data_IF_391970795917
#
_entry.id   IF_391970795917
#
_cell.length_a   1.000
_cell.length_b   1.000
_cell.length_c   1.000
_cell.angle_alpha   90.00
_cell.angle_beta   90.00
_cell.angle_gamma   90.00
#
_symmetry.space_group_name_H-M   'P 1'
#
loop_
_entity.id
_entity.type
_entity.pdbx_description
1 polymer ?
#
# COMPACT_ATOMS: atom_id res chain seq x y z
N UNK A 1 -21.46 -21.75 -18.84
CA UNK A 1 -21.39 -20.17 -18.75
C UNK A 1 -20.05 -19.64 -19.29
N UNK A 2 -19.97 -18.97 -20.38
CA UNK A 2 -19.19 -18.78 -20.89
C UNK A 2 -18.29 -17.57 -19.94
N UNK A 3 -17.33 -17.42 -19.18
CA UNK A 3 -16.85 -16.25 -18.66
C UNK A 3 -16.67 -15.46 -19.49
N UNK A 4 -17.82 -14.17 -18.92
CA UNK A 4 -17.04 -12.96 -19.78
C UNK A 4 -15.48 -12.88 -20.28
N UNK A 5 -14.88 -12.49 -21.22
CA UNK A 5 -13.31 -12.32 -21.38
C UNK A 5 -13.56 -10.84 -20.60
N UNK A 6 -12.86 -10.16 -19.96
CA UNK A 6 -12.39 -9.06 -19.23
C UNK A 6 -11.75 -8.29 -20.19
N UNK A 7 -12.25 -7.34 -21.04
CA UNK A 7 -11.69 -6.54 -21.82
C UNK A 7 -11.38 -5.02 -21.42
N UNK A 8 -10.72 -4.06 -21.76
CA UNK A 8 -10.91 -2.62 -21.52
C UNK A 8 -11.96 -2.17 -23.13
N UNK A 9 -12.59 -0.92 -21.89
CA UNK A 9 -13.55 -0.48 -22.62
C UNK A 9 -12.33 0.99 -23.92
N UNK A 10 -13.07 1.37 -25.13
CA UNK A 10 -12.67 2.46 -25.61
C UNK A 10 -11.83 3.68 -24.94
N UNK A 11 -12.66 4.06 -23.45
CA UNK A 11 -13.27 5.24 -22.76
C UNK A 11 -11.44 4.94 -22.04
N UNK A 12 -11.23 3.59 -21.41
CA UNK A 12 -9.54 3.00 -21.24
C UNK A 12 -8.90 2.95 -21.67
N UNK A 13 -9.23 2.54 -23.01
CA UNK A 13 -8.14 2.45 -23.65
C UNK A 13 -7.02 3.74 -23.95
N UNK A 14 -8.01 4.90 -24.19
CA UNK A 14 -8.12 6.16 -24.54
C UNK A 14 -7.31 6.60 -23.44
N UNK A 15 -7.23 6.26 -22.11
CA UNK A 15 -6.81 7.12 -20.66
C UNK A 15 -5.62 5.98 -20.66
N UNK A 16 -5.21 4.89 -20.64
CA UNK A 16 -4.51 4.29 -20.52
C UNK A 16 -3.18 4.07 -21.58
N UNK A 17 -3.29 4.53 -22.87
CA UNK A 17 -2.55 4.03 -23.76
C UNK A 17 -1.05 4.52 -23.89
N UNK A 18 -0.81 5.57 -23.00
CA UNK A 18 0.37 5.83 -23.24
C UNK A 18 1.07 4.65 -22.12
N UNK A 19 0.48 4.04 -20.92
CA UNK A 19 0.87 2.67 -19.88
C UNK A 19 0.83 1.69 -21.20
N UNK A 20 -0.05 1.33 -22.24
CA UNK A 20 -0.15 0.07 -23.05
C UNK A 20 0.86 0.14 -24.27
N UNK A 21 1.71 1.42 -24.60
CA UNK A 21 2.68 1.59 -25.08
C UNK A 21 3.98 1.10 -24.73
N UNK A 22 4.58 1.13 -23.65
CA UNK A 22 5.63 0.91 -23.00
C UNK A 22 5.93 -0.14 -23.06
N UNK A 23 7.51 -0.74 -23.48
CA UNK A 23 7.74 -1.92 -23.57
C UNK A 23 7.40 -3.13 -22.25
N UNK A 24 7.31 -4.17 -22.38
CA UNK A 24 6.86 -5.04 -21.30
C UNK A 24 5.71 -4.52 -20.30
N UNK A 25 4.83 -3.87 -20.94
CA UNK A 25 3.73 -3.33 -20.33
C UNK A 25 2.15 -3.56 -21.17
N UNK A 26 1.96 -4.08 -21.76
CA UNK A 26 1.07 -4.40 -23.15
C UNK A 26 -0.07 -4.29 -22.07
N UNK A 27 -1.13 -4.91 -23.23
CA UNK A 27 -2.69 -5.15 -22.79
C UNK A 27 -2.73 -5.74 -22.26
N UNK A 28 -2.32 -7.10 -21.83
CA UNK A 28 -2.62 -8.08 -20.82
C UNK A 28 -2.08 -7.54 -19.00
N UNK A 29 -1.17 -6.82 -19.76
CA UNK A 29 -0.71 -5.88 -18.01
C UNK A 29 -1.78 -4.88 -17.41
N UNK A 30 -2.31 -3.93 -18.23
CA UNK A 30 -3.76 -3.37 -18.29
C UNK A 30 -4.83 -4.29 -17.73
N UNK A 31 -4.92 -5.39 -18.56
CA UNK A 31 -6.31 -6.04 -17.81
C UNK A 31 -6.14 -6.91 -16.66
N UNK A 32 -4.81 -6.99 -15.78
CA UNK A 32 -4.30 -7.58 -14.84
C UNK A 32 -4.69 -6.08 -13.73
N UNK A 33 -4.64 -5.03 -14.54
CA UNK A 33 -4.62 -4.16 -13.48
C UNK A 33 -6.48 -3.90 -13.01
N UNK A 34 -6.88 -3.76 -14.09
CA UNK A 34 -8.37 -3.73 -13.81
C UNK A 34 -8.91 -4.36 -13.28
N UNK A 35 -8.11 -5.80 -13.10
CA UNK A 35 -9.11 -6.55 -12.48
C UNK A 35 -8.76 -6.99 -11.16
N UNK A 36 -7.38 -6.02 -10.77
CA UNK A 36 -6.87 -6.07 -9.11
C UNK A 36 -7.63 -5.42 -8.81
N UNK A 37 -7.49 -6.22 -6.84
CA UNK A 37 -8.00 -5.48 -6.10
C UNK A 37 -6.68 -5.36 -4.80
N UNK A 38 -6.78 -3.76 -4.59
CA UNK A 38 -5.74 -3.05 -3.66
C UNK A 38 -6.79 -2.61 -2.18
N UNK A 39 -5.97 -2.99 -1.59
CA UNK A 39 -6.64 -2.45 0.06
C UNK A 39 -5.21 -1.41 0.36
N UNK A 40 -5.42 0.10 0.71
CA UNK A 40 -4.25 0.89 1.40
C UNK A 40 -5.14 1.36 2.64
N UNK A 41 -4.10 0.81 4.17
CA UNK A 41 -4.28 1.20 5.24
C UNK A 41 -3.45 2.55 5.69
N UNK A 42 -4.15 3.63 5.95
CA UNK A 42 -3.48 4.55 6.02
C UNK A 42 -3.84 5.94 4.98
N UNK A 43 -4.40 6.91 4.69
CA UNK A 43 -4.74 7.93 3.41
C UNK A 43 -3.89 9.34 4.13
N UNK A 44 -3.01 9.50 4.76
CA UNK A 44 -1.46 10.10 4.71
C UNK A 44 -0.99 10.62 3.94
N UNK A 45 0.18 11.03 4.44
CA UNK A 45 1.22 11.60 3.70
C UNK A 45 1.73 10.17 2.58
N UNK A 46 1.54 8.96 2.70
CA UNK A 46 1.99 8.11 2.07
C UNK A 46 0.73 7.42 0.64
N UNK A 47 -0.40 7.34 1.69
CA UNK A 47 -1.40 6.94 0.81
C UNK A 47 -1.77 7.57 -0.03
N UNK A 48 -2.16 8.86 0.25
CA UNK A 48 -2.72 10.15 -0.78
C UNK A 48 -2.11 9.84 -2.48
N UNK A 49 -0.47 9.82 -2.60
CA UNK A 49 0.30 10.15 -3.97
C UNK A 49 0.22 8.52 -4.07
N UNK A 50 -0.18 7.19 -3.11
CA UNK A 50 -0.28 5.93 -3.25
C UNK A 50 -0.99 5.75 -4.24
N UNK A 51 -2.59 6.09 -3.85
CA UNK A 51 -3.93 5.83 -4.35
C UNK A 51 -4.30 6.65 -5.20
N UNK A 52 -3.94 7.95 -5.46
CA UNK A 52 -3.72 8.35 -6.51
C UNK A 52 -3.29 7.57 -7.98
N UNK A 53 -1.79 7.49 -7.44
CA UNK A 53 -1.25 7.18 -8.49
C UNK A 53 -1.61 5.99 -8.95
N UNK A 54 -1.95 4.48 -8.31
CA UNK A 54 -2.95 3.31 -8.21
C UNK A 54 -4.64 3.68 -9.45
N UNK A 55 -4.98 4.72 -8.70
CA UNK A 55 -6.25 5.07 -9.66
C UNK A 55 -6.37 5.66 -10.64
N UNK A 56 -5.45 6.49 -11.44
CA UNK A 56 -4.77 7.31 -12.29
C UNK A 56 -4.77 6.15 -13.42
N UNK A 57 -3.13 4.69 -13.06
CA UNK A 57 -3.20 4.19 -13.47
C UNK A 57 -4.21 2.79 -13.82
N UNK A 58 -5.19 2.99 -13.48
CA UNK A 58 -6.61 1.61 -13.65
C UNK A 58 -6.69 0.39 -12.76
N UNK A 59 -5.65 0.89 -12.05
CA UNK A 59 -6.15 -0.22 -10.74
C UNK A 59 -8.03 -0.45 -10.31
N UNK A 60 -8.37 -1.58 -10.77
CA UNK A 60 -9.31 -1.65 -10.95
C UNK A 60 -10.34 -1.66 -9.23
N UNK A 61 -9.75 -1.70 -8.30
CA UNK A 61 -10.86 -1.90 -7.27
C UNK A 61 -9.99 -1.04 -6.13
N UNK A 62 -9.72 -0.12 -5.35
CA UNK A 62 -9.05 0.44 -4.57
C UNK A 62 -9.43 0.62 -3.16
N UNK A 63 -9.57 0.39 -2.06
CA UNK A 63 -10.18 0.64 -0.81
C UNK A 63 -9.16 1.22 -0.06
N UNK A 64 -9.60 2.04 0.82
CA UNK A 64 -9.18 3.24 1.56
C UNK A 64 -9.54 2.42 2.98
N UNK A 65 -8.70 2.44 3.91
CA UNK A 65 -9.04 1.97 5.93
C UNK A 65 -8.49 3.24 6.37
N UNK A 66 -8.81 4.11 7.04
CA UNK A 66 -8.14 5.06 8.27
C UNK A 66 -9.06 5.38 8.70
N UNK A 67 -9.13 5.54 10.06
CA UNK A 67 -10.03 5.84 11.27
C UNK A 67 -9.51 7.33 12.09
N UNK A 68 -9.00 8.35 10.79
CA UNK A 68 -8.52 9.57 11.28
C UNK A 68 -9.24 10.62 10.44
N UNK A 69 -9.02 12.17 11.18
CA UNK A 69 -9.97 13.44 10.50
C UNK A 69 -8.39 13.60 9.70
N UNK A 70 -8.96 14.89 8.66
CA UNK A 70 -8.31 15.69 8.00
C UNK A 70 -7.98 17.02 9.45
N UNK A 71 -6.60 17.34 9.55
CA UNK A 71 -6.37 18.36 10.27
C UNK A 71 -5.04 18.91 9.12
N UNK A 72 -5.43 20.63 9.61
CA UNK A 72 -4.38 21.52 8.95
C UNK A 72 -3.16 21.30 9.26
N UNK A 73 -2.60 20.43 9.95
CA UNK A 73 -1.07 20.08 10.30
C UNK A 73 -0.71 18.96 9.18
N UNK A 74 -1.97 18.55 8.31
CA UNK A 74 -1.44 17.54 7.52
C UNK A 74 -1.67 17.91 6.26
N UNK A 75 -2.25 19.23 5.35
CA UNK A 75 -2.31 19.64 4.16
C UNK A 75 -0.66 19.70 3.90
N UNK A 76 0.38 19.40 4.71
CA UNK A 76 1.76 20.33 3.86
C UNK A 76 2.05 18.66 2.94
N UNK A 77 1.93 17.54 3.50
CA UNK A 77 1.65 16.34 2.71
C UNK A 77 0.95 15.65 2.25
N UNK A 78 -0.31 15.54 2.59
CA UNK A 78 -1.52 14.65 2.22
C UNK A 78 -2.06 15.26 1.02
N UNK A 79 -1.78 15.33 0.15
CA UNK A 79 -1.88 15.46 -1.26
C UNK A 79 -3.26 15.83 -1.76
N UNK A 80 -3.86 14.83 -1.43
CA UNK A 80 -5.57 14.95 -1.72
C UNK A 80 -6.09 15.82 -1.32
N UNK A 81 -6.04 16.29 0.01
CA UNK A 81 -7.07 17.17 0.69
C UNK A 81 -6.78 18.78 0.69
N UNK A 82 -8.18 19.73 0.99
CA UNK A 82 -7.80 21.06 0.39
C UNK A 82 -8.13 21.60 2.24
N UNK A 83 -8.25 23.02 2.17
CA UNK A 83 -8.57 23.27 3.48
C UNK A 83 -9.88 23.65 4.27
N UNK A 84 -10.92 23.39 3.00
CA UNK A 84 -12.36 23.10 3.37
C UNK A 84 -12.79 21.66 3.62
N UNK A 85 -11.80 20.46 3.80
CA UNK A 85 -11.89 19.23 3.56
C UNK A 85 -10.87 18.92 5.18
N UNK A 86 -10.57 19.83 6.19
CA UNK A 86 -10.61 19.80 7.42
C UNK A 86 -11.92 19.24 8.64
N UNK A 87 -11.54 18.51 8.86
CA UNK A 87 -12.38 17.59 10.35
C UNK A 87 -13.82 16.74 9.30
N UNK A 88 -13.16 16.23 8.19
CA UNK A 88 -13.86 15.23 7.50
C UNK A 88 -12.71 13.86 7.76
N UNK A 89 -13.43 12.89 7.77
CA UNK A 89 -12.56 11.51 7.95
C UNK A 89 -11.99 11.58 6.55
N UNK A 90 -10.66 11.01 6.50
CA UNK A 90 -9.73 10.74 5.63
C UNK A 90 -10.21 9.45 4.32
N UNK A 91 -10.70 8.42 5.08
CA UNK A 91 -10.71 7.71 4.35
C UNK A 91 -12.31 7.86 2.91
N UNK A 92 -13.29 9.05 3.69
CA UNK A 92 -14.41 9.02 2.71
C UNK A 92 -14.03 10.04 1.58
N UNK A 93 -13.41 11.11 2.17
CA UNK A 93 -13.25 12.07 1.56
C UNK A 93 -11.86 11.74 0.58
N UNK A 94 -10.98 10.87 1.11
CA UNK A 94 -10.06 10.35 -0.69
C UNK A 94 -11.04 10.08 -1.09
N UNK A 95 -11.87 8.57 -1.18
CA UNK A 95 -12.12 8.04 -1.97
C UNK A 95 -13.42 8.70 -2.88
N UNK A 96 -14.00 10.26 -2.30
CA UNK A 96 -14.68 10.88 -3.13
C UNK A 96 -13.94 12.13 -4.42
N UNK A 97 -12.81 11.91 -4.03
CA UNK A 97 -12.13 12.77 -4.83
C UNK A 97 -11.54 11.86 -6.11
N UNK A 98 -10.75 10.41 -5.64
CA UNK A 98 -10.32 9.51 -6.47
C UNK A 98 -11.32 9.36 -7.36
N UNK A 99 -12.38 8.72 -6.87
CA UNK A 99 -13.65 8.61 -8.11
C UNK A 99 -14.07 9.53 -8.81
N UNK A 100 -13.40 10.74 -8.48
CA UNK A 100 -13.75 12.39 -9.72
C UNK A 100 -12.03 12.00 -10.86
N UNK A 101 -11.33 11.65 -10.42
CA UNK A 101 -9.68 11.83 -10.87
C UNK A 101 -10.07 10.21 -11.96
N UNK A 102 -10.49 9.01 -11.92
CA UNK A 102 -10.68 8.23 -12.21
C UNK A 102 -12.24 7.36 -12.12
N UNK A 103 -13.14 7.89 -13.14
CA UNK A 103 -14.71 7.45 -12.58
C UNK A 103 -14.53 6.10 -13.10
N UNK A 104 -13.50 5.50 -13.95
CA UNK A 104 -13.66 4.12 -14.60
C UNK A 104 -13.23 2.72 -13.42
N UNK A 105 -13.06 3.34 -12.26
CA UNK A 105 -12.37 2.44 -11.83
C UNK A 105 -13.52 2.51 -10.18
N UNK A 106 -13.44 1.29 -9.14
CA UNK A 106 -14.19 1.33 -7.86
C UNK A 106 -12.91 1.73 -6.88
N UNK A 107 -13.67 2.88 -6.57
CA UNK A 107 -13.04 3.17 -4.47
C UNK A 107 -13.99 2.64 -3.90
N UNK A 108 -13.62 2.46 -2.67
CA UNK A 108 -13.85 2.70 -1.10
C UNK A 108 -13.38 3.07 -0.29
N UNK A 109 -14.27 3.65 0.98
CA UNK A 109 -13.44 3.81 1.87
C UNK A 109 -14.36 3.17 3.00
N UNK A 110 -13.33 2.91 4.31
CA UNK A 110 -14.07 3.27 5.55
C UNK A 110 -13.32 3.56 6.45
N UNK A 111 -14.26 4.10 7.38
CA UNK A 111 -13.43 4.53 8.70
C UNK A 111 -13.32 3.66 9.70
N UNK A 112 -12.21 3.10 10.18
CA UNK A 112 -12.15 1.73 10.57
C UNK A 112 -10.20 1.99 10.74
N UNK A 113 -10.39 1.49 12.22
CA UNK A 113 -8.48 1.15 12.38
C UNK A 113 -8.44 -0.33 12.26
N UNK A 114 -7.60 -0.84 11.55
CA UNK A 114 -7.92 -1.88 11.20
C UNK A 114 -6.90 -2.90 12.46
N UNK A 115 -7.25 -3.86 12.57
CA UNK A 115 -6.69 -5.07 13.86
C UNK A 115 -7.37 -6.61 13.53
N UNK A 116 -6.52 -7.32 14.05
CA UNK A 116 -6.61 -9.08 13.77
C UNK A 116 -8.49 -9.60 13.77
N UNK A 117 -8.76 -8.91 14.59
CA UNK A 117 -10.41 -9.27 14.63
C UNK A 117 -11.49 -9.34 13.53
N UNK A 118 -11.52 -7.78 13.06
CA UNK A 118 -11.85 -6.81 12.19
C UNK A 118 -11.66 -7.53 10.94
N UNK A 119 -10.51 -7.81 10.90
CA UNK A 119 -9.82 -7.94 9.07
C UNK A 119 -10.21 -8.32 7.96
N UNK A 120 -11.28 -9.83 8.62
CA UNK A 120 -11.87 -10.66 7.62
C UNK A 120 -12.92 -9.71 6.72
N UNK A 121 -13.92 -8.89 7.80
CA UNK A 121 -14.52 -8.11 7.26
C UNK A 121 -14.22 -6.94 6.82
N UNK A 122 -12.98 -6.14 7.11
CA UNK A 122 -12.54 -4.99 6.35
C UNK A 122 -12.04 -5.31 4.85
N UNK A 123 -11.13 -6.41 5.33
CA UNK A 123 -10.67 -6.73 3.78
C UNK A 123 -11.81 -7.21 2.76
N UNK A 124 -12.98 -7.56 3.11
CA UNK A 124 -13.95 -7.69 1.99
C UNK A 124 -13.37 -9.08 1.54
N UNK A 125 -13.04 -10.03 2.25
CA UNK A 125 -12.75 -11.25 2.06
C UNK A 125 -13.64 -12.14 1.72
N UNK A 126 -15.21 -11.96 1.48
CA UNK A 126 -16.55 -12.58 1.68
C UNK A 126 -16.24 -12.19 -0.23
N UNK A 127 -16.13 -11.00 -0.74
CA UNK A 127 -16.11 -10.92 -2.00
C UNK A 127 -14.71 -11.39 -2.93
N UNK A 128 -13.85 -11.52 -2.20
CA UNK A 128 -12.28 -12.39 -2.37
C UNK A 128 -11.17 -11.53 -1.84
N UNK A 129 -10.21 -12.37 -1.94
CA UNK A 129 -9.01 -12.16 -1.16
C UNK A 129 -8.43 -10.87 -2.01
N UNK A 130 -7.93 -10.07 -1.73
CA UNK A 130 -7.28 -8.71 -1.82
C UNK A 130 -5.84 -9.50 -2.63
N UNK A 131 -5.66 -8.79 -4.18
CA UNK A 131 -4.32 -9.25 -4.56
C UNK A 131 -3.36 -8.42 -3.75
N UNK A 132 -3.21 -7.14 -2.90
CA UNK A 132 -2.11 -6.36 -2.13
C UNK A 132 -2.35 -5.49 -1.29
N UNK A 133 -1.77 -5.94 -0.14
CA UNK A 133 -1.70 -4.58 0.88
C UNK A 133 -0.98 -4.11 0.91
N UNK A 134 -1.41 -2.43 0.96
CA UNK A 134 -0.53 -1.27 0.99
C UNK A 134 -0.36 -0.67 2.33
N UNK A 135 0.79 -1.45 3.13
CA UNK A 135 0.79 -0.41 4.60
C UNK A 135 1.32 1.20 4.40
N UNK A 136 0.87 2.06 4.41
CA UNK A 136 1.12 3.74 4.37
C UNK A 136 0.80 4.01 5.83
N UNK A 137 1.03 3.40 6.98
CA UNK A 137 0.87 4.11 8.23
C UNK A 137 2.43 4.55 8.39
N UNK A 138 1.94 5.00 10.01
CA UNK A 138 3.38 5.93 10.72
C UNK A 138 3.72 4.99 11.94
N UNK A 139 3.05 4.65 12.39
CA UNK A 139 3.36 3.37 13.60
C UNK A 139 3.85 2.36 13.46
N UNK A 140 4.58 1.51 13.83
CA UNK A 140 5.67 0.09 14.01
C UNK A 140 4.11 -0.40 14.62
N UNK A 141 3.57 -0.68 15.72
CA UNK A 141 2.10 -1.49 16.24
C UNK A 141 1.08 -2.16 15.25
N UNK A 142 0.50 -0.84 14.77
CA UNK A 142 -0.41 -0.97 13.28
C UNK A 142 0.49 -1.77 12.00
N UNK A 143 1.60 -1.43 12.00
CA UNK A 143 2.40 -2.41 10.95
C UNK A 143 2.80 -3.75 10.89
N UNK A 144 2.80 -4.27 12.32
CA UNK A 144 3.11 -5.88 12.95
C UNK A 144 1.50 -6.22 12.81
N UNK A 145 0.85 -5.46 12.68
CA UNK A 145 -0.57 -6.07 12.66
C UNK A 145 -1.32 -6.13 11.59
N UNK A 146 -0.66 -5.15 10.94
CA UNK A 146 -0.70 -5.78 9.13
C UNK A 146 0.04 -6.33 8.51
N UNK A 147 1.09 -7.09 8.95
CA UNK A 147 2.23 -8.16 8.83
C UNK A 147 1.38 -9.07 9.15
N UNK A 148 0.81 -9.26 10.13
CA UNK A 148 0.01 -10.51 10.64
C UNK A 148 -0.98 -10.68 10.06
N UNK A 149 -2.09 -9.85 9.50
CA UNK A 149 -3.01 -10.28 8.81
C UNK A 149 -2.45 -11.02 7.55
N UNK A 150 -1.15 -9.83 6.88
CA UNK A 150 -0.94 -10.46 5.67
C UNK A 150 -0.23 -12.00 5.65
N UNK A 151 0.18 -12.38 6.62
CA UNK A 151 0.91 -13.67 6.47
C UNK A 151 -0.29 -14.49 7.02
N UNK A 152 -1.62 -13.92 8.32
CA UNK A 152 -2.87 -15.19 8.02
C UNK A 152 -3.65 -15.51 6.81
N UNK A 153 -3.46 -14.30 5.69
CA UNK A 153 -4.27 -14.57 5.27
C UNK A 153 -3.47 -14.90 3.88
N UNK A 154 -2.30 -14.93 4.19
CA UNK A 154 -1.60 -14.85 2.68
C UNK A 154 -1.34 -14.10 1.57
N UNK A 155 -1.76 -12.64 1.91
CA UNK A 155 -1.97 -11.49 1.19
C UNK A 155 -0.46 -10.85 0.67
N UNK A 156 -0.25 -10.49 -0.18
CA UNK A 156 1.19 -9.61 -0.21
C UNK A 156 0.71 -8.40 0.33
N UNK A 157 1.85 -8.11 1.08
CA UNK A 157 2.40 -7.13 1.73
C UNK A 157 3.16 -6.02 1.62
N UNK A 158 3.28 -4.52 0.75
CA UNK A 158 3.74 -3.47 0.19
C UNK A 158 3.93 -2.35 1.66
N UNK A 159 4.78 -2.36 2.62
CA UNK A 159 5.12 -1.94 3.25
C UNK A 159 6.33 -0.64 3.23
N UNK A 160 5.98 1.04 3.38
CA UNK A 160 6.44 1.96 3.01
C UNK A 160 6.83 2.61 4.62
N UNK A 161 7.54 4.02 5.02
CA UNK A 161 7.92 4.42 5.53
C UNK A 161 8.58 5.76 4.90
N UNK A 162 8.22 6.71 5.73
CA UNK A 162 8.57 8.08 5.63
C UNK A 162 9.36 8.90 6.87
N UNK A 163 10.07 9.05 7.41
CA UNK A 163 10.74 9.98 8.52
C UNK A 163 11.87 11.15 7.99
N UNK A 164 11.81 12.39 8.67
CA UNK A 164 12.38 13.44 7.84
C UNK A 164 12.64 13.53 6.24
N UNK A 165 13.90 13.36 6.27
CA UNK A 165 14.24 13.14 4.45
C UNK A 165 14.07 11.85 3.96
N UNK A 166 14.31 10.55 5.02
CA UNK A 166 14.46 9.19 5.15
C UNK A 166 13.23 8.65 4.22
N UNK A 167 13.47 6.90 4.04
CA UNK A 167 12.33 6.47 3.40
C UNK A 167 12.56 5.12 3.36
N UNK A 168 11.71 3.91 3.38
CA UNK A 168 11.86 2.63 3.13
C UNK A 168 10.80 1.87 2.56
N UNK A 169 10.97 1.19 1.87
CA UNK A 169 9.94 -0.08 0.80
C UNK A 169 10.43 -1.12 0.65
N UNK A 170 9.76 -1.81 1.29
CA UNK A 170 9.99 -3.46 1.11
C UNK A 170 8.23 -3.93 0.26
N UNK A 171 8.66 -5.15 -0.31
CA UNK A 171 7.10 -5.76 -0.81
C UNK A 171 7.74 -7.34 -0.26
N UNK A 172 6.74 -8.26 1.06
CA UNK A 172 7.03 -8.75 1.39
C UNK A 172 5.97 -10.00 0.90
N UNK A 173 6.34 -11.17 0.37
CA UNK A 173 4.89 -12.12 -0.35
C UNK A 173 5.15 -13.36 0.52
N UNK A 174 4.23 -13.43 1.43
CA UNK A 174 3.81 -14.37 2.68
C UNK A 174 3.63 -16.08 1.59
N UNK A 175 3.55 -16.30 0.93
CA UNK A 175 2.82 -17.25 -0.16
C UNK A 175 4.24 -17.92 -0.42
N UNK A 176 5.43 -16.78 -0.76
CA UNK A 176 6.78 -17.78 -0.68
C UNK A 176 7.46 -17.97 0.47
N UNK A 177 8.69 -18.63 0.64
CA UNK A 177 9.26 -18.41 1.56
C UNK A 177 10.47 -17.35 1.77
N UNK A 178 9.47 -16.54 1.97
CA UNK A 178 10.45 -14.64 2.24
C UNK A 178 10.15 -14.06 3.38
N UNK A 179 10.83 -13.47 3.94
CA UNK A 179 10.71 -13.07 5.28
C UNK A 179 9.56 -11.72 5.11
N UNK A 180 9.66 -11.79 6.14
CA UNK A 180 8.03 -10.88 6.56
C UNK A 180 8.45 -9.98 7.23
N UNK A 181 7.61 -8.51 7.39
CA UNK A 181 8.36 -7.43 7.90
C UNK A 181 8.78 -7.82 9.36
N UNK A 182 8.37 -8.47 10.26
CA UNK A 182 8.51 -8.88 11.45
C UNK A 182 10.25 -9.29 11.71
N UNK A 183 10.46 -10.36 10.16
CA UNK A 183 11.87 -10.83 9.93
C UNK A 183 13.03 -9.84 9.77
N UNK A 184 12.15 -8.49 9.46
CA UNK A 184 13.16 -6.98 9.24
C UNK A 184 13.10 -6.39 10.16
N UNK A 185 11.82 -5.86 10.68
CA UNK A 185 11.73 -5.05 11.99
C UNK A 185 11.54 -5.20 13.31
N UNK A 186 10.91 -6.57 13.46
CA UNK A 186 10.99 -7.05 14.60
C UNK A 186 11.78 -6.70 16.09
N UNK A 187 13.17 -6.81 16.21
CA UNK A 187 13.42 -5.83 17.05
C UNK A 187 13.00 -4.38 17.30
N UNK A 188 12.70 -4.06 16.52
CA UNK A 188 12.06 -2.65 16.56
C UNK A 188 10.60 -2.03 17.27
N UNK A 189 10.11 -2.93 17.05
CA UNK A 189 8.36 -3.04 17.52
C UNK A 189 8.65 -3.74 19.00
N UNK A 190 9.47 -4.28 19.33
CA UNK A 190 9.88 -4.81 20.67
C UNK A 190 9.97 -3.65 21.35
N UNK A 191 10.95 -2.85 20.66
CA UNK A 191 11.22 -1.53 21.39
C UNK A 191 10.16 -0.21 21.37
N UNK A 192 9.85 0.03 23.12
CA UNK A 192 9.04 0.86 23.24
C UNK A 192 9.50 2.30 23.42
N UNK A 193 10.64 2.35 23.13
CA UNK A 193 11.33 3.34 23.11
C UNK A 193 11.32 4.17 21.57
N UNK A 194 11.65 3.07 20.54
CA UNK A 194 11.80 3.26 19.25
C UNK A 194 10.12 4.06 18.31
N UNK A 195 9.14 3.69 19.04
CA UNK A 195 7.80 3.78 19.34
C UNK A 195 7.40 5.72 19.79
N UNK A 196 8.81 6.09 19.73
CA UNK A 196 8.35 7.64 20.08
C UNK A 196 8.96 8.50 18.66
N UNK A 197 9.47 7.68 18.29
CA UNK A 197 10.07 8.30 16.45
C UNK A 197 8.66 8.06 15.85
N UNK A 198 7.70 8.80 15.55
CA UNK A 198 6.62 8.82 14.68
C UNK A 198 7.15 9.79 13.63
N UNK A 199 6.35 9.92 12.58
CA UNK A 199 6.73 11.60 11.77
C UNK A 199 6.16 12.35 12.44
N UNK A 200 4.90 12.04 13.40
CA UNK A 200 4.44 13.17 14.31
C UNK A 200 5.40 13.56 15.30
N UNK A 201 6.24 13.06 15.87
CA UNK A 201 7.25 13.46 16.82
C UNK A 201 8.87 13.92 16.10
N UNK A 202 8.85 13.55 14.81
CA UNK A 202 10.07 13.56 14.05
C UNK A 202 9.83 14.69 13.11
N UNK A 203 8.98 15.08 13.15
CA UNK A 203 9.53 15.66 11.00
C UNK A 203 9.34 15.08 10.12
N UNK A 204 8.99 15.52 9.32
CA UNK A 204 8.76 14.76 7.76
C UNK A 204 8.78 15.58 6.86
N UNK A 205 9.47 15.49 5.97
CA UNK A 205 9.62 16.68 4.67
C UNK A 205 8.55 15.90 3.66
N UNK A 206 7.07 17.24 3.01
CA UNK A 206 6.32 16.98 2.34
C UNK A 206 6.74 15.95 0.93
N UNK A 207 7.83 16.00 0.16
CA UNK A 207 8.91 15.54 -1.14
C UNK A 207 8.79 14.32 -0.58
N UNK A 208 9.18 13.85 0.91
CA UNK A 208 9.77 12.08 1.24
C UNK A 208 8.46 11.65 1.22
N UNK A 209 7.45 12.27 1.49
CA UNK A 209 6.44 11.39 1.73
C UNK A 209 5.48 11.21 0.16
N UNK A 210 5.74 12.33 -0.63
CA UNK A 210 5.20 12.00 -1.88
C UNK A 210 6.33 11.36 -2.56
N UNK A 211 7.54 11.39 -2.42
CA UNK A 211 8.70 10.24 -3.25
C UNK A 211 8.39 8.61 -2.90
N UNK A 212 8.07 8.31 -1.50
CA UNK A 212 7.61 7.27 -1.33
C UNK A 212 6.99 6.81 -1.46
N UNK A 213 5.48 7.27 -1.44
CA UNK A 213 4.11 7.20 -2.06
C UNK A 213 4.24 6.76 -3.26
N UNK A 214 5.18 7.73 -4.16
CA UNK A 214 5.02 6.57 -5.43
C UNK A 214 5.65 5.92 -5.74
N UNK A 215 6.61 5.38 -5.22
CA UNK A 215 8.00 4.51 -5.02
C UNK A 215 7.15 3.25 -4.75
N UNK A 216 6.55 3.30 -3.85
CA UNK A 216 5.13 2.12 -3.44
C UNK A 216 4.15 1.97 -4.27
N UNK A 217 3.75 2.79 -4.97
CA UNK A 217 2.67 2.72 -5.96
C UNK A 217 2.87 2.26 -7.35
N UNK A 218 4.48 2.61 -7.87
CA UNK A 218 5.32 2.43 -8.92
C UNK A 218 5.72 0.74 -8.33
N UNK A 219 5.97 -0.01 -7.41
CA UNK A 219 6.29 -1.35 -7.17
C UNK A 219 5.12 -1.99 -7.25
N UNK A 220 3.83 -1.53 -6.47
CA UNK A 220 2.22 -2.71 -6.78
C UNK A 220 2.30 -2.56 -7.94
N UNK A 221 1.98 -1.35 -9.09
CA UNK A 221 1.91 -1.62 -10.69
C UNK A 221 2.84 -2.30 -11.12
N UNK A 222 3.60 -2.47 -10.82
CA UNK A 222 5.06 -3.39 -11.35
C UNK A 222 4.67 -5.23 -11.31
N UNK A 223 4.17 -5.13 -9.74
CA UNK A 223 3.87 -6.45 -9.12
C UNK A 223 2.43 -6.85 -9.71
N UNK A 224 1.03 -6.42 -9.65
CA UNK A 224 -0.05 -6.43 -10.44
C UNK A 224 -0.30 -6.85 -11.64
N UNK A 225 0.62 -5.53 -12.29
CA UNK A 225 0.81 -5.68 -14.02
C UNK A 225 1.57 -6.74 -14.90
N UNK A 226 2.92 -6.92 -14.31
CA UNK A 226 4.02 -7.30 -14.67
C UNK A 226 3.96 -9.07 -14.36
N UNK A 227 3.32 -8.59 -12.70
CA UNK A 227 3.80 -10.27 -12.32
C UNK A 227 5.37 -10.34 -11.87
N UNK A 228 5.68 -9.21 -11.52
CA UNK A 228 7.32 -8.65 -11.67
C UNK A 228 7.72 -8.66 -9.55
N UNK A 229 8.32 -9.18 -8.82
CA UNK A 229 8.84 -7.68 -7.73
C UNK A 229 10.03 -7.81 -7.49
N UNK A 230 10.15 -6.70 -8.27
CA UNK A 230 11.76 -5.72 -7.96
C UNK A 230 12.19 -5.76 -6.62
N UNK A 231 11.42 -5.99 -5.82
CA UNK A 231 12.12 -6.06 -4.12
C UNK A 231 12.19 -7.40 -3.65
N UNK A 232 12.36 -8.54 -4.26
CA UNK A 232 12.17 -9.53 -3.62
C UNK A 232 13.34 -9.66 -2.76
N UNK A 233 13.09 -10.13 -1.21
CA UNK A 233 13.81 -10.26 -0.30
C UNK A 233 14.93 -8.80 -0.09
N UNK A 234 14.37 -7.63 -0.39
CA UNK A 234 15.20 -6.47 -0.47
C UNK A 234 14.62 -5.34 0.03
N UNK A 235 15.22 -4.72 1.15
CA UNK A 235 14.62 -3.26 1.34
C UNK A 235 15.29 -2.24 0.64
N UNK A 236 14.28 -0.98 0.02
CA UNK A 236 14.71 -0.22 -0.36
C UNK A 236 15.11 0.53 0.64
N UNK A 237 15.97 1.71 0.63
CA UNK A 237 16.13 2.64 1.78
C UNK A 237 16.21 3.86 0.82
N UNK A 238 15.78 4.90 0.67
CA UNK A 238 15.51 6.72 0.31
C UNK A 238 16.11 7.23 1.10
N UNK A 239 17.28 8.25 1.14
CA UNK A 239 17.68 9.29 1.68
C UNK A 239 17.91 10.08 0.67
N UNK A 240 16.71 10.84 1.06
CA UNK A 240 16.59 12.33 0.36
C UNK A 240 17.31 13.21 0.38
N UNK A 241 18.59 13.84 1.88
CA UNK A 241 19.27 14.18 2.08
C UNK A 241 20.23 14.41 0.70
N UNK A 242 20.97 13.25 0.66
CA UNK A 242 21.84 13.03 -0.73
C UNK A 242 21.07 12.50 -1.96
N UNK A 243 20.15 12.28 -2.19
CA UNK A 243 19.18 11.60 -3.44
C UNK A 243 19.96 10.70 -3.96
N UNK A 244 19.77 9.41 -2.70
CA UNK A 244 20.22 8.71 -3.17
C UNK A 244 19.16 7.34 -2.63
N UNK A 245 19.51 6.23 -3.43
CA UNK A 245 18.56 4.76 -2.65
C UNK A 245 19.53 4.05 -2.96
N UNK A 246 19.64 2.91 -2.18
CA UNK A 246 20.08 1.64 -1.75
C UNK A 246 19.26 0.49 -1.93
N UNK A 247 19.51 -1.22 -2.28
CA UNK A 247 18.70 -1.98 -2.03
C UNK A 247 20.13 -2.90 -1.26
N UNK A 248 19.04 -3.34 0.05
CA UNK A 248 19.49 -4.16 1.35
C UNK A 248 18.79 -5.28 1.00
N UNK A 249 19.75 -6.36 1.26
CA UNK A 249 19.17 -7.61 1.48
C UNK A 249 18.69 -8.25 2.76
N UNK A 250 17.67 -8.87 2.53
CA UNK A 250 16.92 -9.74 3.63
C UNK A 250 16.88 -11.08 3.60
N UNK A 251 16.75 -11.56 5.00
CA UNK A 251 16.55 -13.30 5.13
C UNK A 251 15.31 -13.21 5.83
N UNK A 252 14.10 -14.66 5.49
CA UNK A 252 13.57 -15.17 6.85
C UNK A 252 14.09 -15.66 7.86
N UNK A 253 14.12 -14.93 8.97
CA UNK A 253 14.19 -15.61 10.32
C UNK A 253 13.67 -16.68 10.59
N UNK A 254 14.06 -17.84 10.99
CA UNK A 254 14.03 -19.63 10.64
C UNK A 254 12.74 -19.09 12.44
N UNK A 255 13.09 -18.49 13.29
CA UNK A 255 12.32 -18.02 14.64
C UNK A 255 11.30 -17.04 14.35
N UNK A 256 11.39 -16.29 13.28
CA UNK A 256 10.33 -15.30 13.22
C UNK A 256 9.03 -15.83 14.29
N UNK A 257 8.37 -15.26 15.10
CA UNK A 257 6.75 -15.79 15.78
C UNK A 257 6.37 -15.18 14.72
N UNK A 258 6.21 -14.62 13.93
CA UNK A 258 4.89 -14.17 12.70
C UNK A 258 4.75 -15.61 11.87
N UNK A 259 5.96 -15.16 10.61
CA UNK A 259 5.58 -16.15 9.71
C UNK A 259 6.36 -17.44 9.63
N UNK A 260 7.15 -18.24 10.91
CA UNK A 260 7.95 -19.66 10.68
C UNK A 260 7.06 -20.30 11.86
N UNK A 261 5.55 -19.77 12.20
CA UNK A 261 4.41 -20.86 13.10
C UNK A 261 4.16 -21.49 11.49
N UNK A 262 3.41 -22.79 11.36
CA UNK A 262 2.92 -22.90 10.98
C UNK A 262 1.49 -22.42 10.86
N UNK A 263 0.66 -22.47 9.87
CA UNK A 263 -0.42 -21.32 9.48
C UNK A 263 -1.37 -22.20 9.97
N UNK A 264 -1.98 -22.08 11.21
CA UNK A 264 -3.19 -22.81 11.60
C UNK A 264 -4.28 -22.44 10.93
N UNK A 265 -4.30 -22.88 9.83
CA UNK A 265 -5.58 -22.98 8.80
C UNK A 265 -7.25 -23.35 10.18
N UNK A 266 -7.27 -22.34 10.83
CA UNK A 266 -8.99 -22.31 11.53
C UNK A 266 -9.48 -21.67 10.62
N UNK A 267 -9.80 -22.42 9.76
CA UNK A 267 -11.36 -21.92 8.78
C UNK A 267 -12.49 -21.73 9.76
#
# INVERSE_FOLDING_TARGET
MVKEMVQLSDDELLRYARQVLLDGWDMDAQLRLKTARVVIIGAGGLGCPASETLVRAGVGYVHLIDDDEIEASNLQRQTLFLPDDISKPKALTAVAILARINPLIKTYGTVARLDEDNAYELLDMAAGKPDLLLDCTDNFATRDIINRISVRYQIPLLSASAIAMQGQLALFEPQLDTGCYHCVFGSVVLDEAADERTCANSGVLASTTAVMGNLQANAALQYLGLTKNPLTNKLLIWDGSQMQQRLMGYRKDPQCPVCSSPIINSL
#
